data_IF_876550573394
#
_entry.id   IF_876550573394
#
_cell.length_a   1.000
_cell.length_b   1.000
_cell.length_c   1.000
_cell.angle_alpha   90.00
_cell.angle_beta   90.00
_cell.angle_gamma   90.00
#
_symmetry.space_group_name_H-M   'P 1'
#
loop_
_entity.id
_entity.type
_entity.pdbx_description
1 polymer ?
#
# COMPACT_ATOMS: atom_id res chain seq x y z
N UNK A 1 11.82 -16.72 0.85
CA UNK A 1 12.32 -15.31 1.14
C UNK A 1 11.34 -14.25 0.85
N UNK A 2 11.03 -13.29 1.52
CA UNK A 2 10.27 -11.92 1.15
C UNK A 2 11.28 -10.77 1.46
N UNK A 3 10.75 -9.79 0.29
CA UNK A 3 11.95 -8.91 0.11
C UNK A 3 11.11 -7.61 1.11
N UNK A 4 12.33 -6.76 1.67
CA UNK A 4 12.00 -5.95 2.35
C UNK A 4 11.98 -4.85 1.81
N UNK A 5 10.74 -3.40 1.61
CA UNK A 5 11.19 -2.10 0.50
C UNK A 5 10.94 -0.78 1.63
N UNK A 6 10.65 -0.69 2.15
CA UNK A 6 10.63 0.32 3.12
C UNK A 6 9.93 0.18 4.44
N UNK A 7 10.37 0.88 5.76
CA UNK A 7 9.48 0.70 6.91
C UNK A 7 9.52 2.34 6.81
N UNK A 8 8.09 2.80 7.75
CA UNK A 8 8.38 4.50 8.29
C UNK A 8 7.47 3.77 9.62
N UNK A 9 7.61 4.98 10.78
CA UNK A 9 7.33 4.91 11.80
C UNK A 9 6.48 6.34 11.91
N UNK A 10 5.40 6.15 12.44
CA UNK A 10 4.41 7.28 12.98
C UNK A 10 3.85 7.73 14.28
N UNK A 11 3.23 8.68 14.52
CA UNK A 11 3.10 8.75 15.89
C UNK A 11 1.31 8.21 15.77
N UNK A 12 0.86 7.83 17.04
CA UNK A 12 -0.43 7.14 16.71
C UNK A 12 -1.90 7.74 16.30
N UNK A 13 -1.74 9.51 16.60
CA UNK A 13 -2.49 10.26 16.31
C UNK A 13 -2.40 10.68 14.50
N UNK A 14 -1.66 10.12 14.16
CA UNK A 14 -1.27 10.69 12.55
C UNK A 14 -2.23 9.45 11.98
N UNK A 15 -2.79 9.74 10.62
CA UNK A 15 -4.08 8.38 9.59
C UNK A 15 -3.13 7.99 9.11
N UNK A 16 -2.98 6.75 9.23
CA UNK A 16 -1.94 5.71 7.98
C UNK A 16 -2.29 6.19 6.48
N UNK A 17 -3.30 6.84 5.58
CA UNK A 17 -3.38 7.16 4.65
C UNK A 17 -2.62 8.27 4.44
N UNK A 18 -2.22 9.36 5.25
CA UNK A 18 -1.38 10.33 5.54
C UNK A 18 0.38 9.73 5.70
N UNK A 19 0.26 9.08 6.32
CA UNK A 19 1.50 8.63 6.82
C UNK A 19 2.15 7.92 5.29
N UNK A 20 1.13 6.75 4.36
CA UNK A 20 1.89 6.20 3.24
C UNK A 20 2.58 6.98 2.26
N UNK A 21 2.48 8.13 2.38
CA UNK A 21 2.43 8.87 1.53
C UNK A 21 3.91 9.25 1.63
N UNK A 22 4.62 8.99 2.55
CA UNK A 22 6.16 9.43 2.71
C UNK A 22 6.71 7.80 2.58
N UNK A 23 6.42 6.72 2.67
CA UNK A 23 6.73 5.85 2.75
C UNK A 23 6.97 5.54 0.99
N UNK A 24 6.00 5.81 0.49
CA UNK A 24 5.89 5.77 -1.53
C UNK A 24 6.88 6.61 -1.75
N UNK A 25 7.23 8.00 -1.14
CA UNK A 25 8.26 8.83 -1.73
C UNK A 25 9.47 8.64 -1.39
N UNK A 26 9.72 7.49 -0.60
CA UNK A 26 11.07 7.06 -0.09
C UNK A 26 11.52 5.69 -1.03
N UNK A 27 10.48 5.34 -2.08
CA UNK A 27 10.66 3.83 -2.72
C UNK A 27 10.91 4.52 -4.14
N UNK A 28 10.43 5.61 -4.14
CA UNK A 28 9.84 6.78 -5.72
C UNK A 28 11.54 6.60 -6.26
N UNK A 29 11.02 5.70 -7.83
CA UNK A 29 12.55 5.68 -8.49
C UNK A 29 13.59 4.41 -7.91
N UNK A 30 13.16 3.51 -6.91
CA UNK A 30 14.48 2.32 -6.92
C UNK A 30 13.44 0.89 -7.22
N UNK A 31 12.89 1.14 -7.71
CA UNK A 31 11.33 0.00 -8.53
C UNK A 31 10.81 0.52 -9.68
N UNK A 32 11.94 0.53 -10.45
CA UNK A 32 11.49 0.86 -11.69
C UNK A 32 10.27 -0.50 -12.67
N UNK A 33 10.19 -1.67 -12.08
CA UNK A 33 9.40 -2.68 -11.93
C UNK A 33 7.82 -2.26 -11.59
N UNK A 34 8.02 -1.96 -10.07
CA UNK A 34 7.08 -2.11 -9.33
C UNK A 34 5.45 -1.11 -10.31
N UNK A 35 4.76 -1.96 -10.37
CA UNK A 35 3.50 -1.24 -10.75
C UNK A 35 1.97 -1.73 -10.06
N UNK A 36 2.02 -2.65 -9.00
CA UNK A 36 0.71 -2.71 -8.18
C UNK A 36 1.16 -2.66 -6.85
N UNK A 37 0.53 -2.29 -6.11
CA UNK A 37 0.66 -2.06 -3.96
C UNK A 37 -0.59 -2.72 -3.75
N UNK A 38 -0.40 -3.57 -2.58
CA UNK A 38 -2.01 -4.10 -2.26
C UNK A 38 -2.05 -3.13 -0.89
N UNK A 39 -3.10 -3.02 -0.45
CA UNK A 39 -3.32 -2.36 0.65
C UNK A 39 -4.68 -2.72 1.37
N UNK A 40 -5.00 -2.67 2.45
CA UNK A 40 -6.17 -3.11 3.32
C UNK A 40 -7.12 -1.82 3.63
N UNK A 41 -7.93 -1.68 3.76
CA UNK A 41 -9.47 -1.23 3.97
C UNK A 41 -9.19 0.19 4.89
N UNK A 42 -7.83 0.59 5.50
CA UNK A 42 -7.61 1.55 6.06
C UNK A 42 -6.94 2.93 5.23
N UNK A 43 -6.32 2.25 4.42
CA UNK A 43 -5.62 3.40 3.26
C UNK A 43 -6.61 4.22 1.64
N UNK A 44 -7.69 3.84 2.18
CA UNK A 44 -9.11 4.31 1.69
C UNK A 44 -8.32 5.98 1.34
N UNK A 45 -9.09 7.06 0.17
CA UNK A 45 -9.15 7.71 0.05
C UNK A 45 -7.97 8.41 -1.13
N UNK A 46 -7.73 9.90 -0.84
CA UNK A 46 -6.69 10.32 -1.80
C UNK A 46 -5.41 10.04 -2.01
N UNK A 47 -5.17 9.11 -1.13
CA UNK A 47 -3.96 8.13 -1.26
C UNK A 47 -3.76 7.52 -2.34
N UNK A 48 -4.89 6.79 -3.29
CA UNK A 48 -5.31 5.80 -4.13
C UNK A 48 -4.37 6.78 -5.24
N UNK A 49 -5.11 7.99 -5.53
CA UNK A 49 -5.10 9.51 -6.16
C UNK A 49 -3.98 9.88 -6.48
N UNK A 50 -3.30 10.31 -5.12
CA UNK A 50 -2.19 10.80 -5.04
C UNK A 50 -1.00 9.79 -5.75
N UNK A 51 -0.88 8.96 -5.16
CA UNK A 51 -0.16 7.49 -5.63
C UNK A 51 0.01 7.53 -7.18
N UNK A 52 -1.40 6.99 -7.97
CA UNK A 52 -1.29 7.04 -9.25
C UNK A 52 -0.97 8.36 -9.89
N UNK A 53 -1.01 9.31 -9.74
CA UNK A 53 -0.90 10.62 -10.06
C UNK A 53 0.56 10.72 -10.30
N UNK A 54 1.32 10.58 -8.99
CA UNK A 54 2.56 10.75 -8.83
C UNK A 54 3.56 9.07 -9.26
N UNK A 55 3.18 8.60 -9.05
CA UNK A 55 4.26 6.91 -9.40
C UNK A 55 3.80 6.43 -10.28
N UNK A 56 2.54 6.85 -10.89
CA UNK A 56 1.88 6.04 -12.05
C UNK A 56 1.69 4.26 -11.50
N UNK A 57 1.55 4.43 -10.55
CA UNK A 57 1.23 2.15 -9.08
C UNK A 57 -0.35 2.84 -9.24
N UNK A 58 -1.01 1.79 -9.00
CA UNK A 58 -2.13 1.27 -8.66
C UNK A 58 -2.03 0.86 -7.33
N UNK A 59 -2.86 1.24 -6.41
CA UNK A 59 -3.11 0.97 -5.25
C UNK A 59 -4.42 -0.14 -5.17
N UNK A 60 -4.34 -1.58 -4.72
CA UNK A 60 -5.31 -1.91 -5.05
C UNK A 60 -5.91 -2.36 -3.36
N UNK A 61 -6.86 -1.57 -3.32
CA UNK A 61 -7.82 -2.18 -1.94
C UNK A 61 -7.93 -3.56 -1.93
N UNK A 62 -7.64 -4.27 -1.10
CA UNK A 62 -8.06 -5.63 -0.39
C UNK A 62 -8.72 -5.12 1.24
N UNK A 63 -9.93 -5.96 0.92
CA UNK A 63 -10.89 -6.04 2.06
C UNK A 63 -10.94 -7.16 2.84
N UNK A 64 -11.03 -7.57 4.35
CA UNK A 64 -11.53 -8.54 5.05
C UNK A 64 -12.59 -9.37 4.33
N UNK A 65 -12.45 -10.64 3.94
CA UNK A 65 -14.00 -11.38 3.59
C UNK A 65 -14.39 -12.06 5.24
N UNK A 66 -15.14 -11.85 5.73
CA UNK A 66 -16.21 -12.05 7.14
C UNK A 66 -16.06 -13.57 6.89
N UNK A 67 -16.13 -14.25 5.66
CA UNK A 67 -16.58 -15.44 5.07
C UNK A 67 -15.93 -16.64 5.04
N UNK A 68 -14.63 -16.22 5.32
CA UNK A 68 -13.64 -17.11 4.61
C UNK A 68 -12.76 -17.05 6.48
N UNK A 69 -12.14 -18.55 6.95
CA UNK A 69 -11.88 -19.15 7.65
C UNK A 69 -10.79 -19.30 7.56
N UNK A 70 -9.26 -18.31 8.17
CA UNK A 70 -8.07 -18.68 8.34
C UNK A 70 -7.26 -17.48 7.17
N UNK A 71 -5.87 -17.57 6.98
CA UNK A 71 -5.35 -16.77 5.95
C UNK A 71 -5.40 -17.33 4.67
N UNK A 72 -6.04 -16.87 3.72
CA UNK A 72 -5.76 -16.74 2.15
C UNK A 72 -5.21 -15.75 1.17
N UNK A 73 -3.77 -16.50 0.86
CA UNK A 73 -3.07 -15.80 -0.05
C UNK A 73 -3.91 -15.44 -1.29
N UNK A 74 -4.10 -13.79 -1.51
CA UNK A 74 -4.38 -13.59 -2.80
C UNK A 74 -3.28 -13.71 -3.99
N UNK A 75 -3.94 -14.28 -4.70
CA UNK A 75 -3.48 -14.69 -6.22
C UNK A 75 -2.96 -13.06 -6.59
N UNK A 76 -1.93 -12.62 -6.66
CA UNK A 76 -1.49 -11.49 -7.08
C UNK A 76 -0.52 -12.04 -8.73
N UNK A 77 -1.00 -11.15 -9.72
CA UNK A 77 -0.23 -11.27 -10.90
C UNK A 77 0.02 -10.41 -11.24
#
# INVERSE_FOLDING_TARGET
MGLFFARFVYAANEHDSMAAQNVINQIKGKFSRMVKIIVDGGYRGDLIKNTKKMFGWVLEIVLRSDSNKGFQALPIR
#
